data_IF_681451267899
#
_entry.id   IF_681451267899
#
_cell.length_a   1.000
_cell.length_b   1.000
_cell.length_c   1.000
_cell.angle_alpha   90.00
_cell.angle_beta   90.00
_cell.angle_gamma   90.00
#
_symmetry.space_group_name_H-M   'P 1'
#
loop_
_entity.id
_entity.type
_entity.pdbx_description
1 polymer ?
#
# COMPACT_ATOMS: atom_id res chain seq x y z
N UNK A 1 -7.14 -0.58 -23.50
CA UNK A 1 -7.44 0.78 -23.32
C UNK A 1 -6.38 1.48 -23.78
N UNK A 2 -6.82 1.99 -25.13
CA UNK A 2 -5.88 2.90 -25.79
C UNK A 2 -6.14 4.57 -25.22
N UNK A 3 -5.41 5.35 -25.38
CA UNK A 3 -5.45 7.21 -24.85
C UNK A 3 -7.11 7.88 -24.99
N UNK A 4 -7.71 7.55 -25.78
CA UNK A 4 -8.44 7.73 -26.26
C UNK A 4 -9.87 7.25 -24.70
N UNK A 5 -9.70 6.27 -24.99
CA UNK A 5 -10.49 5.21 -24.05
C UNK A 5 -9.99 5.59 -22.54
N UNK A 6 -8.97 5.89 -22.03
CA UNK A 6 -8.51 6.42 -21.03
C UNK A 6 -8.99 7.75 -20.53
N UNK A 7 -8.94 8.89 -21.64
CA UNK A 7 -9.11 10.42 -21.42
C UNK A 7 -11.08 10.27 -21.36
N UNK A 8 -11.59 9.21 -22.22
CA UNK A 8 -13.21 9.27 -22.13
C UNK A 8 -13.34 8.75 -20.17
N UNK A 9 -12.66 7.83 -19.77
CA UNK A 9 -13.04 6.83 -18.75
C UNK A 9 -12.61 8.52 -17.84
N UNK A 10 -11.58 9.19 -18.05
CA UNK A 10 -11.19 10.59 -17.30
C UNK A 10 -12.58 11.45 -17.41
N UNK A 11 -13.69 11.62 -18.46
CA UNK A 11 -14.62 12.29 -18.21
C UNK A 11 -14.31 13.23 -19.72
N UNK A 12 -13.15 13.36 -20.13
CA UNK A 12 -12.94 14.01 -21.41
C UNK A 12 -13.01 13.22 -22.70
N UNK A 13 -14.23 13.93 -23.41
CA UNK A 13 -15.12 13.50 -24.88
C UNK A 13 -14.62 14.48 -26.01
N UNK A 14 -13.37 15.47 -25.76
CA UNK A 14 -12.95 16.15 -27.14
C UNK A 14 -11.95 14.89 -27.98
N UNK A 15 -11.01 15.70 -28.56
CA UNK A 15 -10.15 15.17 -29.90
C UNK A 15 -9.68 15.65 -29.93
N UNK A 16 -8.75 16.90 -29.14
CA UNK A 16 -7.66 17.32 -29.56
C UNK A 16 -6.38 17.00 -29.08
N UNK A 17 -5.52 16.22 -30.17
CA UNK A 17 -4.19 15.35 -30.17
C UNK A 17 -3.75 15.87 -28.88
N UNK A 18 -3.22 17.24 -28.59
CA UNK A 18 -2.39 17.49 -27.68
C UNK A 18 -2.94 17.04 -25.61
N UNK A 19 -3.87 16.83 -25.74
CA UNK A 19 -5.19 16.34 -24.29
C UNK A 19 -4.86 14.87 -24.84
N UNK A 20 -5.27 14.58 -25.50
CA UNK A 20 -5.04 12.92 -25.69
C UNK A 20 -3.43 12.83 -25.23
N UNK A 21 -2.28 12.55 -26.15
CA UNK A 21 -1.59 12.83 -25.64
C UNK A 21 -0.97 13.15 -24.13
N UNK A 22 -1.94 13.88 -23.69
CA UNK A 22 -1.44 14.23 -21.81
C UNK A 22 -2.31 13.75 -21.18
N UNK A 23 -3.32 12.35 -21.67
CA UNK A 23 -3.98 11.83 -20.67
C UNK A 23 -2.87 10.79 -20.87
N UNK A 24 -2.43 10.26 -21.91
CA UNK A 24 -1.33 8.93 -22.35
C UNK A 24 -0.30 8.81 -21.37
N UNK A 25 0.09 10.36 -21.21
CA UNK A 25 1.56 10.06 -20.43
C UNK A 25 0.91 10.21 -19.28
N UNK A 26 -0.08 10.67 -18.40
CA UNK A 26 -0.46 10.56 -16.83
C UNK A 26 -0.55 8.86 -16.64
N UNK A 27 -1.39 8.58 -17.59
CA UNK A 27 -1.83 7.17 -17.68
C UNK A 27 -0.40 5.96 -17.25
N UNK A 28 0.73 6.26 -18.11
CA UNK A 28 1.99 5.64 -18.02
C UNK A 28 2.82 6.11 -16.76
N UNK A 29 2.49 7.17 -16.62
CA UNK A 29 3.35 7.44 -15.84
C UNK A 29 2.38 6.79 -13.99
N UNK A 30 1.05 6.57 -13.70
CA UNK A 30 0.51 6.13 -13.09
C UNK A 30 0.96 4.69 -12.94
N UNK A 31 0.89 4.08 -14.16
CA UNK A 31 1.58 3.13 -14.21
C UNK A 31 3.03 2.40 -13.67
N UNK A 32 4.06 3.02 -14.41
CA UNK A 32 5.31 2.79 -13.67
C UNK A 32 4.68 3.30 -12.17
N UNK A 33 4.44 4.47 -11.76
CA UNK A 33 4.73 4.69 -10.05
C UNK A 33 3.95 3.54 -9.52
N UNK A 34 2.38 2.99 -9.90
CA UNK A 34 2.25 1.64 -9.41
C UNK A 34 2.55 0.60 -9.26
N UNK A 35 3.87 0.37 -10.24
CA UNK A 35 4.94 -0.83 -10.40
C UNK A 35 5.89 -0.50 -9.66
N UNK A 36 6.34 0.49 -9.25
CA UNK A 36 7.25 0.77 -8.31
C UNK A 36 7.07 0.55 -6.80
N UNK A 37 5.95 1.13 -6.48
CA UNK A 37 5.25 0.73 -5.49
C UNK A 37 4.97 -0.57 -4.68
N UNK A 38 4.54 -1.47 -5.77
CA UNK A 38 4.80 -2.73 -5.89
C UNK A 38 5.92 -3.31 -5.25
N UNK A 39 6.93 -2.54 -6.13
CA UNK A 39 8.39 -3.53 -5.81
C UNK A 39 8.81 -2.85 -4.27
N UNK A 40 8.57 -1.40 -3.66
CA UNK A 40 8.56 -1.33 -2.76
C UNK A 40 8.35 -2.00 -1.89
N UNK A 41 7.01 -2.33 -1.68
CA UNK A 41 6.34 -3.36 -0.91
C UNK A 41 6.86 -5.20 -0.90
N UNK A 42 7.13 -5.30 -2.13
CA UNK A 42 7.52 -6.42 -1.89
C UNK A 42 9.05 -6.69 -1.45
N UNK A 43 10.15 -5.82 -1.57
CA UNK A 43 11.29 -5.46 -0.50
C UNK A 43 10.84 -5.30 0.55
N UNK A 44 9.91 -4.77 1.25
CA UNK A 44 9.94 -5.31 2.64
C UNK A 44 9.64 -6.48 3.03
N UNK A 45 8.53 -6.58 2.34
CA UNK A 45 8.30 -8.24 2.60
C UNK A 45 9.12 -9.53 2.47
N UNK A 46 10.48 -9.09 1.73
CA UNK A 46 11.50 -9.66 1.34
C UNK A 46 12.77 -9.64 2.57
N UNK A 47 12.83 -8.54 3.22
CA UNK A 47 13.45 -8.18 4.25
C UNK A 47 12.70 -8.93 5.47
N UNK A 48 11.96 -8.74 5.35
CA UNK A 48 10.95 -9.00 6.73
C UNK A 48 10.86 -10.91 6.70
N UNK A 49 10.60 -11.35 6.24
CA UNK A 49 10.27 -13.06 6.07
C UNK A 49 11.46 -13.75 6.30
N UNK A 50 12.81 -13.37 6.50
CA UNK A 50 14.00 -13.99 7.04
C UNK A 50 13.67 -14.55 8.48
N UNK A 51 13.26 -13.98 9.04
CA UNK A 51 13.15 -14.24 10.75
C UNK A 51 11.44 -13.92 11.26
N UNK A 52 10.65 -14.58 11.72
CA UNK A 52 9.57 -14.38 12.96
C UNK A 52 9.84 -13.03 13.90
N UNK A 53 11.36 -12.86 13.71
CA UNK A 53 11.55 -11.46 14.88
C UNK A 53 11.53 -10.66 14.22
N UNK A 54 11.91 -10.67 13.13
CA UNK A 54 11.74 -9.40 12.34
C UNK A 54 10.54 -8.84 11.77
N UNK A 55 9.63 -9.65 11.34
CA UNK A 55 8.18 -9.35 11.46
C UNK A 55 7.84 -8.67 12.48
N UNK A 56 7.79 -9.57 13.72
CA UNK A 56 7.20 -9.17 15.29
C UNK A 56 7.59 -7.44 15.42
N UNK A 57 8.85 -7.45 15.80
CA UNK A 57 9.57 -5.98 15.37
C UNK A 57 9.39 -5.17 14.58
N UNK A 58 8.53 -5.12 13.38
CA UNK A 58 8.17 -4.30 12.26
C UNK A 58 6.65 -3.95 12.74
N UNK A 59 6.15 -5.14 13.20
CA UNK A 59 4.31 -4.64 13.40
C UNK A 59 4.32 -4.15 15.10
N UNK A 60 5.41 -3.95 16.06
CA UNK A 60 5.40 -3.99 17.26
C UNK A 60 5.50 -4.99 18.23
N UNK A 61 6.09 -6.06 18.88
CA UNK A 61 6.47 -6.91 19.78
C UNK A 61 5.48 -7.19 20.56
N UNK A 62 4.86 -6.72 20.75
CA UNK A 62 3.38 -7.04 22.09
C UNK A 62 2.43 -7.01 20.95
N UNK A 63 2.30 -7.58 19.74
CA UNK A 63 1.08 -7.27 18.93
C UNK A 63 1.29 -8.88 18.26
N UNK A 64 0.36 -9.33 18.24
CA UNK A 64 -0.36 -10.27 17.34
C UNK A 64 -0.40 -9.66 16.06
N UNK A 65 -0.29 -10.58 14.69
CA UNK A 65 -0.59 -10.48 13.30
C UNK A 65 -2.04 -10.02 13.41
N UNK A 66 -3.13 -10.18 13.98
CA UNK A 66 -4.44 -9.75 13.97
C UNK A 66 -4.81 -8.60 14.32
N UNK A 67 -4.16 -8.16 16.02
CA UNK A 67 -4.27 -7.23 16.34
C UNK A 67 -3.72 -5.85 15.65
N UNK A 68 -2.48 -6.37 14.99
CA UNK A 68 -1.69 -5.10 14.23
C UNK A 68 -2.54 -4.75 13.16
N UNK A 69 -2.94 -5.82 12.33
CA UNK A 69 -4.81 -5.62 11.43
C UNK A 69 -5.53 -4.87 11.83
N UNK A 70 -5.99 -4.87 13.01
CA UNK A 70 -7.37 -4.22 13.58
C UNK A 70 -6.74 -2.88 14.42
N UNK A 71 -5.93 -2.83 14.74
CA UNK A 71 -5.26 -1.70 15.16
C UNK A 71 -5.07 -0.66 13.95
N UNK A 72 -4.38 -0.90 12.72
CA UNK A 72 -3.97 0.03 11.52
C UNK A 72 -5.23 0.09 11.11
N UNK A 73 -6.60 -0.74 10.80
CA UNK A 73 -7.82 -0.21 10.07
C UNK A 73 -8.32 1.04 10.90
N UNK A 74 -8.48 0.28 12.32
CA UNK A 74 -9.33 1.61 12.90
C UNK A 74 -8.90 2.67 13.34
N UNK A 75 -7.19 3.02 12.75
CA UNK A 75 -6.62 4.08 12.58
C UNK A 75 -6.71 4.83 11.25
N UNK A 76 -6.83 3.79 10.58
CA UNK A 76 -7.04 4.62 8.89
C UNK A 76 -8.49 4.72 9.21
N UNK A 77 -9.43 4.00 9.42
CA UNK A 77 -11.03 4.91 9.80
C UNK A 77 -10.88 6.15 10.31
N UNK A 78 -10.27 6.06 11.31
CA UNK A 78 -10.42 7.45 12.36
C UNK A 78 -9.51 8.84 11.68
N UNK A 79 -8.80 8.45 11.14
CA UNK A 79 -8.12 9.39 10.19
C UNK A 79 -9.05 10.07 8.91
N UNK A 80 -9.88 9.10 8.32
CA UNK A 80 -10.50 9.47 7.22
C UNK A 80 -11.60 10.76 7.86
N UNK A 81 -11.79 10.43 8.83
CA UNK A 81 -12.89 11.32 9.56
C UNK A 81 -12.03 12.51 10.49
N UNK A 82 -10.66 13.22 10.30
CA UNK A 82 -10.55 13.83 10.81
C UNK A 82 -10.57 15.15 10.08
N UNK A 83 -10.27 16.13 10.88
CA UNK A 83 -10.58 17.34 10.38
C UNK A 83 -9.14 17.31 9.40
N UNK A 84 -9.45 18.46 8.26
CA UNK A 84 -7.86 18.68 7.63
C UNK A 84 -6.38 18.97 7.88
N UNK A 85 -6.60 19.64 9.22
CA UNK A 85 -5.70 20.43 9.68
C UNK A 85 -5.02 19.39 10.57
N UNK A 86 -5.44 18.37 11.00
CA UNK A 86 -5.35 16.73 11.94
C UNK A 86 -4.84 15.63 10.99
N UNK A 87 -5.48 15.79 9.72
CA UNK A 87 -5.17 14.58 8.45
C UNK A 87 -3.54 15.21 8.49
N UNK A 88 -3.21 16.60 7.95
CA UNK A 88 -1.50 16.51 7.30
C UNK A 88 -0.66 16.30 8.08
N UNK A 89 -1.13 16.61 9.21
CA UNK A 89 -0.10 16.85 10.47
C UNK A 89 0.42 15.46 10.63
N UNK A 90 -1.14 14.26 10.63
CA UNK A 90 -0.93 12.79 10.97
C UNK A 90 -0.42 11.88 9.37
N UNK A 91 -0.36 12.85 8.57
CA UNK A 91 0.56 11.75 7.47
C UNK A 91 1.25 10.82 7.25
N UNK A 92 2.71 10.95 8.49
CA UNK A 92 3.34 9.87 9.07
C UNK A 92 2.72 8.88 9.27
N UNK A 93 1.80 9.03 10.34
CA UNK A 93 1.11 8.11 11.47
C UNK A 93 0.76 7.18 10.24
N UNK A 94 -0.54 7.98 9.33
CA UNK A 94 -1.28 7.00 8.12
C UNK A 94 0.01 5.83 7.21
N UNK A 95 1.37 6.98 7.00
CA UNK A 95 1.82 6.01 6.20
C UNK A 95 2.18 4.51 6.66
N UNK A 96 3.04 4.85 8.54
CA UNK A 96 2.83 3.79 9.03
C UNK A 96 1.80 2.75 9.11
N UNK A 97 0.58 3.06 9.74
CA UNK A 97 -0.91 1.92 9.54
C UNK A 97 -0.38 1.55 8.08
N UNK A 98 -0.64 2.14 7.12
CA UNK A 98 -0.65 1.59 5.99
C UNK A 98 0.52 0.58 5.86
N UNK A 99 1.51 0.56 6.03
CA UNK A 99 2.67 -0.24 5.62
C UNK A 99 2.57 -1.52 7.22
N UNK A 100 2.05 -1.07 8.33
CA UNK A 100 1.76 -2.15 9.34
C UNK A 100 0.60 -2.68 8.84
N UNK A 101 -0.42 -2.22 8.37
CA UNK A 101 -1.69 -3.24 7.63
C UNK A 101 -1.26 -4.32 6.16
N UNK A 102 -0.10 -3.54 5.61
CA UNK A 102 0.31 -4.38 4.43
C UNK A 102 0.95 -5.56 5.16
N UNK A 103 2.01 -5.32 5.91
CA UNK A 103 3.17 -6.40 7.05
C UNK A 103 2.01 -7.47 7.74
N UNK A 104 1.43 -6.93 8.50
CA UNK A 104 0.35 -7.84 9.13
C UNK A 104 -0.30 -8.94 8.20
N UNK A 105 -0.94 -8.06 7.50
CA UNK A 105 -1.78 -9.17 6.49
C UNK A 105 -1.26 -10.35 5.61
N UNK A 106 -0.22 -9.37 5.50
CA UNK A 106 0.77 -10.70 4.27
C UNK A 106 0.99 -12.08 5.81
N UNK A 107 2.06 -11.60 6.45
CA UNK A 107 2.29 -12.46 7.45
C UNK A 107 1.34 -13.56 8.33
N UNK A 108 -0.19 -12.69 8.55
CA UNK A 108 -1.21 -13.52 8.90
C UNK A 108 -1.53 -14.57 7.85
N UNK A 109 -1.33 -14.48 6.63
CA UNK A 109 -2.06 -14.84 6.10
C UNK A 109 -0.84 -16.31 5.21
N UNK A 110 0.42 -16.26 5.35
CA UNK A 110 1.76 -16.79 4.77
C UNK A 110 2.94 -16.94 5.72
N UNK A 111 2.39 -16.41 7.08
CA UNK A 111 4.11 -16.27 7.88
C UNK A 111 4.06 -17.67 8.78
N UNK A 112 2.79 -18.10 8.97
CA UNK A 112 3.41 -19.33 9.51
C UNK A 112 3.51 -20.50 8.31
N UNK A 113 3.49 -20.46 7.37
CA UNK A 113 3.60 -21.66 6.38
C UNK A 113 5.00 -21.36 5.80
N UNK A 114 5.29 -19.89 5.82
CA UNK A 114 6.75 -19.70 5.74
C UNK A 114 8.05 -19.86 6.71
N UNK A 115 8.12 -19.65 7.44
CA UNK A 115 8.69 -20.24 8.74
C UNK A 115 8.34 -21.48 9.30
N UNK A 116 8.00 -22.15 9.00
CA UNK A 116 7.75 -23.95 9.30
C UNK A 116 8.60 -24.39 8.08
N UNK A 117 8.42 -23.49 7.01
CA UNK A 117 9.09 -24.37 5.99
C UNK A 117 10.69 -24.32 5.85
N UNK A 118 11.02 -22.94 6.89
CA UNK A 118 12.74 -23.11 7.46
C UNK A 118 13.17 -23.77 8.19
N UNK A 119 12.14 -24.16 9.30
CA UNK A 119 12.70 -24.69 10.45
C UNK A 119 12.54 -26.48 10.07
N UNK A 120 12.12 -27.11 8.94
CA UNK A 120 12.72 -28.62 8.80
C UNK A 120 13.23 -28.41 7.23
#
# INVERSE_FOLDING_TARGET
>A
MDAADFARACGYTGDSPALLEAFEAIRRNGIAQARLDHFRRKAVIEELKQTELLFLAAIGPALSAHEAVEDAIRFIAGWRNMPRWRQERRLPDLARARQQLLIARFFRRYGHGLWARQAA
#
